data_IF_777784678768
#
_entry.id   IF_777784678768
#
_cell.length_a   1.000
_cell.length_b   1.000
_cell.length_c   1.000
_cell.angle_alpha   90.00
_cell.angle_beta   90.00
_cell.angle_gamma   90.00
#
_symmetry.space_group_name_H-M   'P 1'
#
loop_
_entity.id
_entity.type
_entity.pdbx_description
1 polymer ?
#
# COMPACT_ATOMS: atom_id res chain seq x y z
N UNK A 1 -4.43 -25.07 9.37
CA UNK A 1 -4.57 -24.31 9.24
C UNK A 1 -3.35 -23.39 8.62
N UNK A 2 -2.41 -23.00 7.62
CA UNK A 2 -1.00 -22.44 7.76
C UNK A 2 -0.91 -21.24 8.73
N UNK A 3 0.17 -21.02 9.34
CA UNK A 3 0.38 -20.05 9.82
C UNK A 3 0.53 -18.89 9.36
N UNK A 4 0.85 -18.44 8.17
CA UNK A 4 0.37 -17.56 6.96
C UNK A 4 -0.91 -17.27 5.95
N UNK A 5 -1.74 -18.46 6.44
CA UNK A 5 -3.05 -17.87 6.53
C UNK A 5 -4.03 -17.50 7.56
N UNK A 6 -3.66 -17.72 8.57
CA UNK A 6 -3.76 -17.06 9.76
C UNK A 6 -3.67 -15.44 9.53
N UNK A 7 -2.30 -15.42 9.50
CA UNK A 7 -1.88 -13.85 9.77
C UNK A 7 -2.37 -13.25 8.44
N UNK A 8 -2.35 -13.67 7.43
CA UNK A 8 -3.28 -12.80 6.13
C UNK A 8 -4.36 -12.36 6.62
N UNK A 9 -5.49 -13.38 7.03
CA UNK A 9 -6.76 -13.32 7.55
C UNK A 9 -7.10 -12.02 8.69
N UNK A 10 -6.22 -12.25 9.64
CA UNK A 10 -5.74 -11.03 10.80
C UNK A 10 -5.36 -9.58 9.78
N UNK A 11 -4.55 -9.57 9.12
CA UNK A 11 -4.45 -8.53 8.32
C UNK A 11 -5.18 -8.15 7.81
N UNK A 12 -6.09 -8.76 6.51
CA UNK A 12 -7.42 -8.47 6.20
C UNK A 12 -8.40 -8.19 6.77
N UNK A 13 -8.57 -8.69 8.46
CA UNK A 13 -9.77 -7.95 9.02
C UNK A 13 -8.96 -6.79 9.79
N UNK A 14 -7.66 -6.66 10.51
CA UNK A 14 -7.61 -5.12 10.79
C UNK A 14 -7.44 -3.98 9.24
N UNK A 15 -7.47 -4.57 8.19
CA UNK A 15 -7.80 -3.43 7.58
C UNK A 15 -9.20 -3.24 7.27
N UNK A 16 -9.87 -4.20 7.09
CA UNK A 16 -11.36 -3.64 7.35
C UNK A 16 -11.70 -3.00 8.54
N UNK A 17 -11.17 -3.41 9.23
CA UNK A 17 -11.72 -2.81 11.05
C UNK A 17 -11.26 -1.15 11.09
N UNK A 18 -10.25 -0.74 10.75
CA UNK A 18 -9.42 0.46 10.38
C UNK A 18 -9.68 0.96 9.24
N UNK A 19 -10.79 0.74 8.04
CA UNK A 19 -10.46 1.42 6.83
C UNK A 19 -12.60 1.85 7.45
N UNK A 20 -13.52 0.90 8.30
CA UNK A 20 -14.90 1.26 8.91
C UNK A 20 -14.58 2.01 9.77
N UNK A 21 -13.63 2.27 10.53
CA UNK A 21 -13.30 3.18 11.49
C UNK A 21 -13.24 4.34 11.02
N UNK A 22 -12.54 4.41 9.47
CA UNK A 22 -12.46 5.82 9.07
C UNK A 22 -13.79 6.52 8.42
N UNK A 23 -14.34 5.15 7.69
CA UNK A 23 -15.73 5.81 7.20
C UNK A 23 -17.12 6.32 8.35
N UNK A 24 -16.54 5.36 9.63
CA UNK A 24 -17.65 5.69 10.70
C UNK A 24 -17.54 6.85 11.17
N UNK A 25 -16.58 8.14 10.92
CA UNK A 25 -15.90 9.42 10.95
C UNK A 25 -17.13 10.52 9.77
N UNK A 26 -17.17 10.11 8.91
CA UNK A 26 -17.91 10.63 8.36
C UNK A 26 -19.55 10.93 9.04
N UNK A 27 -19.64 12.23 9.63
CA UNK A 27 -20.67 12.27 9.79
C UNK A 27 -21.66 12.48 8.52
N UNK A 28 -22.78 13.51 8.85
CA UNK A 28 -23.91 13.43 7.49
C UNK A 28 -23.25 14.64 6.66
N UNK A 29 -21.90 15.07 6.98
CA UNK A 29 -21.79 15.53 5.48
C UNK A 29 -20.71 14.90 4.89
N UNK A 30 -20.40 14.87 3.33
CA UNK A 30 -19.86 14.25 2.57
C UNK A 30 -18.27 14.21 2.82
N UNK A 31 -17.55 14.47 3.97
CA UNK A 31 -16.31 14.79 3.91
C UNK A 31 -15.80 14.14 5.33
N UNK A 32 -14.88 13.13 5.02
CA UNK A 32 -14.31 12.43 6.23
C UNK A 32 -13.61 13.31 7.19
N UNK A 33 -13.85 12.48 8.47
CA UNK A 33 -13.15 13.37 9.28
C UNK A 33 -12.47 12.35 10.03
N UNK A 34 -11.60 11.68 9.49
CA UNK A 34 -10.75 11.08 10.37
C UNK A 34 -9.41 11.38 10.99
N UNK A 35 -8.97 11.58 11.84
CA UNK A 35 -8.02 12.23 12.79
C UNK A 35 -6.37 11.14 11.89
N UNK A 36 -5.43 12.30 11.87
CA UNK A 36 -4.47 11.72 11.20
C UNK A 36 -3.63 10.30 11.92
N UNK A 37 -4.26 9.62 13.12
CA UNK A 37 -3.34 8.95 13.64
C UNK A 37 -4.42 7.61 13.16
N UNK A 38 -5.69 7.65 13.11
CA UNK A 38 -6.63 6.26 12.27
C UNK A 38 -6.28 6.98 10.54
N UNK A 39 -5.67 7.36 10.01
CA UNK A 39 -4.89 6.94 8.53
C UNK A 39 -3.87 6.66 8.70
N UNK A 40 -2.85 6.94 9.63
CA UNK A 40 -1.56 6.31 9.56
C UNK A 40 -1.83 4.89 10.55
N UNK A 41 -2.79 4.18 10.76
CA UNK A 41 -2.88 3.42 11.46
C UNK A 41 -3.79 2.30 10.15
N UNK A 42 -4.42 2.99 9.45
CA UNK A 42 -4.79 1.95 7.96
C UNK A 42 -3.35 2.25 7.19
N UNK A 43 -2.66 2.92 7.09
CA UNK A 43 -1.67 2.82 6.41
C UNK A 43 -0.54 1.94 6.67
N UNK A 44 -0.61 1.63 8.06
CA UNK A 44 0.79 0.78 8.73
C UNK A 44 -0.08 -0.47 7.91
N UNK A 45 -1.63 -0.76 8.34
CA UNK A 45 -2.07 -2.10 8.08
C UNK A 45 -2.10 -2.43 6.80
N UNK A 46 -2.18 -1.33 6.09
CA UNK A 46 -1.81 -1.45 4.09
C UNK A 46 -0.56 -1.88 3.93
N UNK A 47 0.40 -1.51 5.08
CA UNK A 47 1.86 -1.95 4.57
C UNK A 47 2.17 -2.99 4.69
N UNK A 48 1.49 -3.75 6.22
CA UNK A 48 1.82 -5.01 6.48
C UNK A 48 1.26 -6.46 5.37
N UNK A 49 0.13 -5.83 5.10
CA UNK A 49 -0.66 -6.44 4.25
C UNK A 49 0.10 -6.63 2.45
N UNK A 50 0.95 -5.63 1.87
CA UNK A 50 1.81 -5.56 1.34
C UNK A 50 2.89 -5.93 1.08
N UNK A 51 3.69 -5.88 2.43
CA UNK A 51 4.84 -6.72 3.10
C UNK A 51 4.26 -7.83 3.45
N UNK A 52 3.20 -8.60 3.52
CA UNK A 52 3.06 -9.82 3.74
C UNK A 52 3.85 -11.58 2.40
N UNK A 53 4.71 -12.17 3.41
CA UNK A 53 5.22 -13.22 2.68
C UNK A 53 6.04 -12.33 1.38
N UNK A 54 6.52 -11.13 1.03
CA UNK A 54 7.79 -10.68 0.44
C UNK A 54 8.73 -11.47 1.01
N UNK A 55 9.47 -12.32 -0.75
CA UNK A 55 11.13 -11.91 -0.01
C UNK A 55 12.05 -11.57 0.33
N UNK A 56 12.82 -11.81 1.69
CA UNK A 56 14.16 -11.46 2.23
C UNK A 56 15.12 -11.60 1.25
N UNK A 57 15.52 -11.22 0.26
CA UNK A 57 16.57 -11.42 -0.31
C UNK A 57 17.78 -12.35 0.89
N UNK A 58 18.33 -13.19 0.65
CA UNK A 58 19.39 -13.80 1.13
C UNK A 58 20.17 -13.47 0.51
N UNK A 59 21.41 -12.83 1.78
CA UNK A 59 22.46 -12.62 1.29
C UNK A 59 22.99 -13.42 0.61
N UNK A 60 22.93 -12.38 -1.32
CA UNK A 60 23.86 -12.75 -2.35
C UNK A 60 25.47 -12.38 -1.64
N UNK A 61 25.90 -13.44 -1.81
CA UNK A 61 27.36 -13.51 -1.56
C UNK A 61 28.03 -12.43 -2.39
N UNK A 62 28.03 -11.72 -3.37
CA UNK A 62 28.43 -10.82 -4.38
C UNK A 62 27.15 -9.21 -4.37
N UNK A 63 26.85 -9.26 -3.57
CA UNK A 63 26.41 -7.93 -3.61
C UNK A 63 26.73 -6.56 -2.50
N UNK A 64 27.07 -6.01 -2.64
CA UNK A 64 27.59 -4.97 -1.67
C UNK A 64 26.76 -4.33 -0.91
N UNK A 65 25.01 -4.84 -0.52
CA UNK A 65 24.69 -4.39 0.28
C UNK A 65 23.20 -5.14 -0.21
N UNK A 66 23.03 -6.41 0.34
CA UNK A 66 21.54 -7.17 0.27
C UNK A 66 20.64 -5.91 1.27
N UNK A 67 19.61 -4.84 0.83
CA UNK A 67 19.16 -4.29 1.23
C UNK A 67 17.94 -5.31 1.67
N UNK A 68 16.71 -5.36 2.54
CA UNK A 68 15.41 -6.20 2.64
C UNK A 68 14.81 -5.59 1.85
N UNK A 69 14.08 -6.04 0.55
CA UNK A 69 13.23 -6.15 -0.24
C UNK A 69 11.97 -5.48 1.09
N UNK A 70 11.51 -4.31 0.58
CA UNK A 70 10.03 -4.17 1.03
C UNK A 70 9.43 -3.50 0.23
N UNK A 71 7.95 -3.08 0.31
CA UNK A 71 7.04 -3.05 -0.41
C UNK A 71 6.95 -2.06 -1.29
N UNK A 72 8.42 -0.80 -1.16
CA UNK A 72 8.41 0.05 -2.22
C UNK A 72 9.12 0.12 -3.33
N UNK A 73 10.02 -1.42 -3.05
CA UNK A 73 10.76 -1.87 -3.98
C UNK A 73 9.87 -2.24 -5.02
N UNK A 74 8.66 -2.82 -5.01
CA UNK A 74 7.54 -3.30 -5.91
C UNK A 74 6.88 -1.83 -6.21
N UNK A 75 6.49 -0.82 -5.63
CA UNK A 75 6.14 0.11 -5.93
C UNK A 75 7.16 0.91 -7.00
N UNK A 76 8.22 0.56 -7.02
CA UNK A 76 9.18 0.92 -8.03
C UNK A 76 8.88 0.52 -9.55
N UNK A 77 8.17 -0.50 -9.10
CA UNK A 77 7.78 -1.16 -10.84
C UNK A 77 6.50 -0.82 -11.41
N UNK A 78 5.67 0.37 -10.13
CA UNK A 78 4.32 1.25 -11.57
C UNK A 78 5.09 1.52 -12.63
N UNK A 79 5.77 2.24 -12.88
CA UNK A 79 6.22 2.72 -14.39
C UNK A 79 6.38 1.68 -15.37
N UNK A 80 6.44 0.20 -15.25
CA UNK A 80 6.34 -0.66 -16.13
C UNK A 80 4.62 -1.38 -16.22
N UNK A 81 4.07 -0.97 -15.54
CA UNK A 81 2.62 -1.07 -15.19
C UNK A 81 1.49 0.02 -15.75
N UNK A 82 2.01 0.97 -15.17
CA UNK A 82 0.85 2.39 -15.52
C UNK A 82 1.74 3.59 -16.33
N UNK A 83 1.22 3.94 -17.29
CA UNK A 83 1.65 5.13 -17.96
C UNK A 83 2.14 6.18 -17.19
N UNK A 84 1.35 6.98 -15.94
CA UNK A 84 1.81 7.96 -15.15
C UNK A 84 2.37 7.20 -13.85
N UNK A 85 3.11 5.94 -13.60
CA UNK A 85 4.05 5.60 -12.60
C UNK A 85 5.22 6.12 -12.85
N UNK A 86 5.91 6.88 -14.03
CA UNK A 86 6.52 7.39 -13.19
C UNK A 86 6.92 8.98 -12.92
N UNK A 87 5.84 9.74 -13.04
CA UNK A 87 5.50 10.93 -12.71
C UNK A 87 4.86 11.06 -11.43
N UNK A 88 4.50 10.12 -10.42
CA UNK A 88 4.49 9.62 -9.38
C UNK A 88 5.84 9.40 -8.33
N UNK A 89 6.47 8.15 -8.95
CA UNK A 89 7.31 8.21 -8.48
C UNK A 89 8.52 8.94 -8.20
N UNK A 90 8.04 10.11 -9.46
CA UNK A 90 9.43 10.91 -9.24
C UNK A 90 8.89 12.10 -8.10
N UNK A 91 7.50 11.94 -8.12
CA UNK A 91 7.43 13.19 -6.67
C UNK A 91 7.55 12.10 -5.53
N UNK A 92 7.30 11.17 -5.38
CA UNK A 92 7.86 10.23 -3.85
C UNK A 92 9.01 10.13 -3.71
N UNK A 93 9.40 10.01 -4.78
CA UNK A 93 11.53 10.01 -4.42
C UNK A 93 12.17 11.53 -4.08
N UNK A 94 11.51 12.23 -4.78
CA UNK A 94 12.08 13.89 -4.69
C UNK A 94 11.20 14.44 -3.23
N UNK A 95 10.15 13.99 -2.68
CA UNK A 95 9.49 14.39 -1.67
C UNK A 95 10.45 15.00 -0.79
N UNK A 96 11.22 16.11 -0.06
CA UNK A 96 11.93 16.30 0.83
C UNK A 96 12.09 15.67 2.39
N UNK A 97 10.71 15.02 3.08
CA UNK A 97 10.28 14.57 4.34
C UNK A 97 11.14 13.08 4.21
N UNK A 98 10.28 12.15 2.87
CA UNK A 98 10.39 11.37 2.70
C UNK A 98 11.92 10.31 2.44
N UNK A 99 13.02 10.56 3.34
CA UNK A 99 14.12 10.09 3.07
C UNK A 99 14.17 7.97 2.92
N UNK A 100 13.15 7.23 3.80
CA UNK A 100 13.50 6.13 3.49
C UNK A 100 12.64 5.85 2.57
N UNK A 101 12.67 4.25 2.28
CA UNK A 101 11.47 3.34 1.20
C UNK A 101 10.73 3.28 2.30
N UNK A 102 10.48 2.74 3.56
CA UNK A 102 9.48 2.82 4.26
C UNK A 102 8.77 4.39 4.36
N UNK A 103 9.35 5.53 4.89
CA UNK A 103 8.85 7.10 4.35
C UNK A 103 7.73 7.22 2.95
N UNK A 104 9.05 6.62 1.69
CA UNK A 104 8.39 6.95 0.63
C UNK A 104 7.17 5.69 0.24
N UNK A 105 7.09 4.68 0.54
CA UNK A 105 5.77 3.79 0.20
C UNK A 105 4.16 4.63 1.44
N UNK A 106 4.55 5.00 2.67
CA UNK A 106 3.57 5.56 3.04
C UNK A 106 3.08 6.59 2.93
N UNK A 107 4.19 7.60 1.65
CA UNK A 107 3.96 8.86 1.31
C UNK A 107 3.26 8.57 0.34
N UNK A 108 3.70 7.37 -0.60
CA UNK A 108 2.42 7.11 -1.88
C UNK A 108 1.39 6.39 -1.53
N UNK A 109 0.77 5.57 -0.15
CA UNK A 109 0.05 5.59 0.22
C UNK A 109 -0.90 6.68 0.15
N UNK A 110 -0.01 7.50 0.90
CA UNK A 110 -1.27 9.32 0.99
C UNK A 110 -1.39 9.76 -0.24
N UNK A 111 -0.60 9.96 -1.41
CA UNK A 111 -0.92 10.43 -2.45
C UNK A 111 -2.01 9.55 -2.88
N UNK A 112 -2.04 8.48 -3.41
CA UNK A 112 -2.67 7.02 -3.91
C UNK A 112 -4.40 6.93 -3.21
N UNK A 113 -4.52 7.40 -1.90
CA UNK A 113 -5.60 7.67 -1.38
C UNK A 113 -6.25 8.86 -1.80
N UNK A 114 -5.37 10.55 -1.65
CA UNK A 114 -5.78 11.91 -2.19
C UNK A 114 -6.16 11.76 -3.59
N UNK A 115 -6.02 10.62 -4.37
CA UNK A 115 -6.06 10.56 -6.07
C UNK A 115 -7.21 9.85 -5.75
N UNK A 116 -7.90 8.65 -5.29
CA UNK A 116 -8.97 7.71 -5.14
C UNK A 116 -8.38 6.54 -6.23
N UNK A 117 -7.58 6.42 -6.37
CA UNK A 117 -6.42 5.69 -6.92
C UNK A 117 -5.76 4.16 -6.66
N UNK A 118 -6.15 4.27 -5.28
CA UNK A 118 -5.12 3.21 -4.32
C UNK A 118 -5.13 1.89 -5.03
N UNK A 119 -6.76 1.51 -4.49
CA UNK A 119 -7.25 0.30 -5.07
C UNK A 119 -6.56 -0.06 -6.51
N UNK A 120 -6.93 1.17 -7.47
CA UNK A 120 -6.82 1.04 -8.95
C UNK A 120 -5.02 0.61 -9.63
N UNK A 121 -4.36 1.28 -8.39
CA UNK A 121 -2.85 0.86 -8.84
C UNK A 121 -2.42 -0.25 -8.08
N UNK A 122 -3.21 -0.51 -7.34
CA UNK A 122 -2.58 -2.26 -6.37
C UNK A 122 -3.26 -2.91 -7.81
N UNK A 123 -4.25 -2.98 -7.88
CA UNK A 123 -4.57 -3.92 -9.22
C UNK A 123 -3.79 -4.33 -10.23
N UNK A 124 -2.99 -3.11 -10.76
CA UNK A 124 -2.14 -2.72 -12.06
C UNK A 124 -0.67 -3.71 -11.82
N UNK A 125 -0.52 -3.60 -10.40
CA UNK A 125 0.84 -4.07 -9.65
C UNK A 125 0.46 -5.46 -9.36
N UNK A 126 -0.35 -6.01 -9.32
CA UNK A 126 -0.94 -7.62 -8.82
C UNK A 126 -1.69 -8.30 -9.95
N UNK A 127 -1.80 -7.54 -11.47
CA UNK A 127 -2.17 -8.57 -12.37
C UNK A 127 -0.88 -8.91 -13.09
N UNK A 128 0.26 -8.71 -13.03
CA UNK A 128 1.51 -9.21 -13.30
C UNK A 128 2.17 -9.95 -12.64
N UNK A 129 1.65 -11.55 -12.52
CA UNK A 129 1.94 -12.84 -11.65
C UNK A 129 3.43 -12.83 -11.93
N UNK A 130 4.22 -12.37 -12.64
CA UNK A 130 5.54 -12.77 -12.90
C UNK A 130 6.49 -11.74 -12.17
N UNK A 131 6.00 -10.43 -11.98
CA UNK A 131 6.07 -9.44 -10.61
C UNK A 131 6.38 -10.22 -9.16
N UNK A 132 4.66 -10.35 -9.28
CA UNK A 132 4.33 -11.35 -8.18
C UNK A 132 5.40 -12.50 -7.29
N UNK A 133 5.98 -13.16 -8.34
CA UNK A 133 6.84 -14.22 -8.32
C UNK A 133 7.79 -13.56 -7.76
N UNK A 134 8.42 -12.92 -7.95
CA UNK A 134 9.71 -12.25 -8.11
C UNK A 134 9.90 -11.55 -6.55
N UNK A 135 8.77 -10.58 -6.31
CA UNK A 135 8.51 -10.26 -4.94
C UNK A 135 8.86 -11.11 -3.49
N UNK A 136 7.37 -12.05 -3.94
CA UNK A 136 7.12 -12.76 -2.87
C UNK A 136 7.28 -13.98 -3.21
N UNK A 137 6.85 -14.62 -1.80
CA UNK A 137 6.53 -16.19 -1.49
C UNK A 137 5.42 -17.05 -1.74
N UNK A 138 5.22 -18.09 -2.36
CA UNK A 138 4.56 -18.46 -2.99
C UNK A 138 2.89 -18.62 -2.11
N UNK A 139 3.16 -19.23 -0.70
CA UNK A 139 1.55 -18.34 0.21
C UNK A 139 2.09 -16.83 0.98
N UNK A 140 2.76 -15.99 0.01
CA UNK A 140 2.12 -14.62 0.28
C UNK A 140 0.30 -14.25 -0.49
N UNK A 141 -0.04 -13.01 0.43
CA UNK A 141 -1.28 -12.84 0.78
C UNK A 141 -1.44 -12.05 -1.01
N UNK A 142 -0.69 -11.64 -1.45
CA UNK A 142 -1.05 -10.50 -3.23
C UNK A 142 -0.74 -12.27 -4.04
N UNK A 143 -0.23 -13.04 -3.78
CA UNK A 143 -0.17 -14.05 -4.47
C UNK A 143 -0.93 -15.46 -4.72
N UNK A 144 -1.84 -15.26 -3.49
CA UNK A 144 -3.01 -15.85 -3.31
C UNK A 144 -4.43 -14.94 -4.02
N UNK A 145 -5.11 -15.58 -4.96
CA UNK A 145 -6.46 -15.06 -5.79
C UNK A 145 -7.43 -14.63 -4.51
N UNK A 146 -7.91 -15.36 -3.75
CA UNK A 146 -8.72 -15.13 -2.74
C UNK A 146 -8.90 -14.20 -2.05
N UNK A 147 -7.38 -14.18 -1.31
CA UNK A 147 -7.26 -12.85 -0.37
C UNK A 147 -6.62 -11.55 -0.92
N UNK A 148 -6.08 -11.15 -2.36
CA UNK A 148 -6.24 -10.32 -3.23
C UNK A 148 -7.38 -9.80 -3.20
N UNK A 149 -8.37 -10.49 -3.94
CA UNK A 149 -9.63 -10.19 -4.33
C UNK A 149 -10.54 -9.51 -3.00
N UNK A 150 -10.40 -10.44 -1.84
CA UNK A 150 -11.05 -10.17 -0.51
C UNK A 150 -10.19 -8.16 -0.20
N UNK A 151 -8.82 -8.38 -0.51
CA UNK A 151 -8.13 -6.97 0.08
C UNK A 151 -8.54 -6.17 -0.66
N UNK A 152 -8.13 -6.15 -1.97
CA UNK A 152 -8.83 -5.27 -2.72
C UNK A 152 -10.61 -5.14 -2.57
N UNK A 153 -11.44 -5.90 -2.11
CA UNK A 153 -12.44 -5.33 -2.25
C UNK A 153 -12.55 -4.90 -1.03
N UNK A 154 -11.95 -4.66 0.33
CA UNK A 154 -11.81 -3.95 1.46
C UNK A 154 -11.73 -2.41 0.90
N UNK A 155 -10.69 -2.53 0.21
CA UNK A 155 -10.22 -0.93 -0.87
C UNK A 155 -11.22 -0.49 -1.63
N UNK A 156 -12.06 -1.18 -1.71
CA UNK A 156 -13.35 -0.81 -2.94
C UNK A 156 -13.98 0.99 -2.22
N UNK A 157 -14.59 1.06 -1.08
CA UNK A 157 -15.21 2.55 -0.92
C UNK A 157 -14.47 3.43 -0.69
N UNK A 158 -13.09 3.51 -0.71
CA UNK A 158 -12.43 4.41 -1.01
C UNK A 158 -12.42 4.73 -2.16
N UNK A 159 -12.47 4.54 -3.38
CA UNK A 159 -12.71 4.76 -4.86
C UNK A 159 -14.12 5.62 -4.79
N UNK A 160 -15.06 5.73 -4.28
CA UNK A 160 -16.12 6.77 -4.40
C UNK A 160 -16.24 7.95 -3.19
N UNK A 161 -15.29 7.70 -2.16
CA UNK A 161 -15.57 8.65 -0.77
C UNK A 161 -14.24 9.67 -1.44
N UNK A 162 -15.31 11.18 -0.90
CA UNK A 162 -13.82 12.05 -0.40
C UNK A 162 -12.82 12.10 0.12
N UNK A 163 -11.96 11.30 0.31
CA UNK A 163 -10.85 11.47 1.68
C UNK A 163 -9.71 12.90 1.52
N UNK A 164 -10.27 13.97 2.29
CA UNK A 164 -9.45 14.70 2.56
C UNK A 164 -8.01 14.57 3.24
N UNK A 165 -7.30 13.94 2.68
CA UNK A 165 -5.82 13.83 3.09
C UNK A 165 -5.15 14.83 2.66
N UNK A 166 -5.14 16.00 3.98
CA UNK A 166 -4.36 16.88 4.12
C UNK A 166 -3.01 16.65 4.34
N UNK A 167 -2.27 17.24 3.34
CA UNK A 167 -0.39 16.85 3.67
C UNK A 167 0.11 18.40 4.83
N UNK A 168 0.09 18.53 5.84
CA UNK A 168 0.12 19.01 6.68
C UNK A 168 1.95 19.43 6.33
N UNK A 169 2.64 19.93 4.89
CA UNK A 169 3.55 21.08 4.47
C UNK A 169 3.18 21.90 4.43
N UNK A 170 3.35 22.86 3.96
CA UNK A 170 3.36 24.03 3.93
C UNK A 170 4.33 25.19 3.04
N UNK A 171 3.30 23.81 1.97
CA UNK A 171 3.65 24.65 0.08
C UNK A 171 2.46 23.55 -0.34
N UNK A 172 1.41 24.45 -0.85
CA UNK A 172 0.70 24.81 -1.74
C UNK A 172 1.04 23.68 -2.85
N UNK A 173 0.04 22.67 -3.00
CA UNK A 173 0.22 22.23 -4.45
C UNK A 173 -1.24 23.17 -5.01
#
# INVERSE_FOLDING_TARGET
MNDSHMEAKRLQEAAFNTLHAILDTTGSSETINASMEQYNHFFCVVENILGHGMKHDKKSFWASKPEPRDFFDLLECLPKVWSQGKKVMDVVNNFPTAKTSKGKGRLWLRIALKEKNLKTLLTKLTQDQSLLRKFYEDDALLRNNDQLEMFLGILSPLEVLNVPVTFRCGLGL
#
